data_IF_515659422926
#
_entry.id   IF_515659422926
#
_cell.length_a   1.000
_cell.length_b   1.000
_cell.length_c   1.000
_cell.angle_alpha   90.00
_cell.angle_beta   90.00
_cell.angle_gamma   90.00
#
_symmetry.space_group_name_H-M   'P 1'
#
loop_
_entity.id
_entity.type
_entity.pdbx_description
1 polymer ?
#
# COMPACT_ATOMS: atom_id res chain seq x y z
N UNK A 1 -16.38 24.11 15.62
CA UNK A 1 -16.68 23.38 16.78
C UNK A 1 -16.95 21.82 15.93
N UNK A 2 -16.29 21.24 15.93
CA UNK A 2 -16.44 19.77 14.57
C UNK A 2 -16.84 18.93 15.49
N UNK A 3 -18.48 18.67 15.93
CA UNK A 3 -18.91 17.33 16.43
C UNK A 3 -18.42 16.29 15.76
N UNK A 4 -17.66 15.58 16.62
CA UNK A 4 -17.93 13.81 15.72
C UNK A 4 -18.61 13.24 15.86
N UNK A 5 -19.15 12.32 15.44
CA UNK A 5 -20.42 11.51 15.78
C UNK A 5 -19.69 10.68 16.35
N UNK A 6 -21.05 9.91 17.43
CA UNK A 6 -20.50 8.20 18.10
C UNK A 6 -20.01 7.88 17.39
N UNK A 7 -21.07 7.63 16.02
CA UNK A 7 -19.78 6.30 15.50
C UNK A 7 -19.01 6.30 14.96
N UNK A 8 -18.40 7.85 14.71
CA UNK A 8 -16.90 7.86 14.31
C UNK A 8 -16.05 7.00 15.36
N UNK A 9 -16.24 7.69 16.45
CA UNK A 9 -15.77 7.15 17.79
C UNK A 9 -15.34 5.57 18.53
N UNK A 10 -16.52 5.34 17.94
CA UNK A 10 -17.19 3.76 17.76
C UNK A 10 -15.98 3.17 17.44
N UNK A 11 -16.13 3.29 15.61
CA UNK A 11 -15.61 2.77 14.80
C UNK A 11 -14.32 3.02 14.68
N UNK A 12 -13.37 4.27 15.21
CA UNK A 12 -12.07 4.73 15.62
C UNK A 12 -11.85 3.33 16.81
N UNK A 13 -12.78 3.60 17.80
CA UNK A 13 -12.62 2.29 18.90
C UNK A 13 -12.22 0.95 18.21
N UNK A 14 -13.05 0.60 17.36
CA UNK A 14 -12.63 -0.62 16.66
C UNK A 14 -11.64 -1.18 16.22
N UNK A 15 -11.43 -0.02 14.91
CA UNK A 15 -10.29 -0.17 14.28
C UNK A 15 -9.03 0.03 15.79
N UNK A 16 -8.79 0.88 16.34
CA UNK A 16 -7.62 0.93 17.30
C UNK A 16 -7.65 -0.34 18.06
N UNK A 17 -8.97 -1.37 18.41
CA UNK A 17 -9.08 -2.84 19.03
C UNK A 17 -8.54 -3.57 18.43
N UNK A 18 -8.55 -3.57 17.17
CA UNK A 18 -7.82 -4.94 15.68
C UNK A 18 -6.71 -4.58 15.59
N UNK A 19 -6.32 -3.10 15.50
CA UNK A 19 -4.72 -2.94 15.44
C UNK A 19 -4.39 -3.29 16.71
N UNK A 20 -4.28 -3.12 18.07
CA UNK A 20 -4.27 -3.45 19.09
C UNK A 20 -4.33 -5.26 19.63
N UNK A 21 -5.05 -5.65 18.84
CA UNK A 21 -5.08 -7.35 18.83
C UNK A 21 -4.21 -7.81 18.15
N UNK A 22 -3.70 -7.19 16.53
CA UNK A 22 -3.21 -7.76 15.56
C UNK A 22 -1.78 -7.49 16.50
N UNK A 23 -1.73 -6.55 16.97
CA UNK A 23 -0.43 -6.00 17.16
C UNK A 23 0.25 -6.80 18.61
N UNK A 24 -1.12 -7.08 19.65
CA UNK A 24 -0.62 -8.04 20.50
C UNK A 24 -0.48 -9.73 20.08
N UNK A 25 -1.09 -10.28 19.06
CA UNK A 25 -0.82 -11.24 18.39
C UNK A 25 0.65 -11.70 18.15
N UNK A 26 0.89 -10.05 16.78
CA UNK A 26 2.12 -10.32 17.46
C UNK A 26 3.69 -9.96 17.95
N UNK A 27 3.15 -9.10 18.75
CA UNK A 27 4.14 -8.91 19.84
C UNK A 27 4.60 -10.54 20.77
N UNK A 28 3.43 -11.23 20.84
CA UNK A 28 3.54 -11.85 21.62
C UNK A 28 3.59 -13.32 21.16
N UNK A 29 4.04 -13.64 19.63
CA UNK A 29 4.63 -14.17 18.71
C UNK A 29 6.18 -14.83 19.52
N UNK A 30 6.41 -16.23 20.20
CA UNK A 30 7.71 -16.45 20.75
C UNK A 30 8.75 -15.74 19.96
N UNK A 31 9.90 -14.62 20.25
CA UNK A 31 10.96 -14.21 19.48
C UNK A 31 11.73 -15.49 19.49
N UNK A 32 11.89 -16.76 19.37
CA UNK A 32 12.53 -18.06 19.33
C UNK A 32 12.73 -18.17 18.19
N UNK A 33 11.73 -17.84 17.21
CA UNK A 33 12.01 -18.06 15.67
C UNK A 33 12.98 -17.34 14.82
N UNK A 34 13.67 -16.14 15.45
CA UNK A 34 14.82 -14.98 14.94
C UNK A 34 16.19 -15.13 15.72
N UNK A 35 15.99 -16.01 17.03
CA UNK A 35 17.36 -15.76 17.12
C UNK A 35 17.91 -17.00 16.28
N UNK A 36 18.39 -16.40 15.04
CA UNK A 36 19.66 -16.72 14.54
C UNK A 36 20.57 -17.30 15.39
N UNK A 37 21.14 -18.52 15.66
CA UNK A 37 22.17 -18.87 17.00
C UNK A 37 23.21 -17.86 16.00
N UNK A 38 24.09 -17.26 17.12
CA UNK A 38 25.15 -16.12 16.62
C UNK A 38 26.43 -17.42 15.98
N UNK A 39 26.01 -17.18 14.67
CA UNK A 39 27.20 -17.87 13.78
C UNK A 39 26.49 -19.16 12.97
N UNK A 40 25.48 -18.91 11.77
CA UNK A 40 25.21 -19.61 11.31
C UNK A 40 25.79 -19.15 9.76
N UNK A 41 27.16 -18.62 9.51
CA UNK A 41 28.21 -18.64 8.75
C UNK A 41 28.75 -20.13 9.16
N UNK A 42 28.45 -21.22 8.78
CA UNK A 42 29.58 -21.94 8.87
C UNK A 42 30.90 -21.62 8.30
N UNK A 43 30.97 -20.71 8.26
CA UNK A 43 32.18 -20.26 7.78
C UNK A 43 33.17 -19.31 9.20
N UNK A 44 32.44 -18.82 9.51
CA UNK A 44 32.73 -17.85 10.44
C UNK A 44 33.66 -18.65 11.95
N UNK A 45 33.07 -19.73 12.18
CA UNK A 45 33.53 -20.86 13.01
C UNK A 45 34.58 -21.54 12.28
N UNK A 46 34.83 -21.28 11.17
CA UNK A 46 36.49 -21.98 10.52
C UNK A 46 37.17 -21.02 10.53
N UNK A 47 36.85 -19.80 10.24
CA UNK A 47 37.96 -18.56 9.68
C UNK A 47 37.44 -17.47 10.50
N UNK A 48 38.45 -16.91 11.45
CA UNK A 48 38.49 -15.90 11.64
C UNK A 48 38.53 -13.94 10.71
N UNK A 49 37.21 -13.64 10.85
CA UNK A 49 37.02 -12.82 9.57
C UNK A 49 38.27 -12.11 8.99
N UNK A 50 38.94 -12.10 10.34
CA UNK A 50 40.55 -10.86 9.64
C UNK A 50 41.26 -12.20 9.14
N UNK A 51 41.25 -12.92 8.77
CA UNK A 51 42.22 -13.79 8.30
C UNK A 51 41.33 -14.40 6.92
N UNK A 52 40.28 -14.02 6.99
CA UNK A 52 39.54 -14.33 5.63
C UNK A 52 40.15 -13.05 5.13
N UNK A 53 40.21 -11.99 5.69
CA UNK A 53 40.37 -10.59 4.77
C UNK A 53 41.46 -10.85 4.52
N UNK A 54 42.52 -10.76 5.39
CA UNK A 54 44.14 -11.25 4.83
C UNK A 54 43.78 -12.41 3.63
N UNK A 55 43.04 -13.06 3.67
CA UNK A 55 43.39 -14.06 2.87
C UNK A 55 42.56 -13.56 1.28
N UNK A 56 41.87 -12.75 1.23
CA UNK A 56 41.07 -11.74 0.24
C UNK A 56 41.84 -10.86 0.08
N UNK A 57 43.24 -10.10 0.56
CA UNK A 57 43.85 -9.24 0.22
C UNK A 57 44.95 -9.88 -0.42
N UNK A 58 45.49 -11.50 -0.24
CA UNK A 58 46.40 -11.96 -1.07
C UNK A 58 45.54 -12.51 -2.07
N UNK A 59 44.47 -12.45 -2.46
CA UNK A 59 43.81 -12.93 -3.86
C UNK A 59 43.85 -11.78 -4.43
N UNK A 60 44.37 -10.53 -4.32
CA UNK A 60 44.13 -9.73 -5.19
C UNK A 60 45.08 -9.63 -6.14
N UNK A 61 44.73 -9.59 -6.87
CA UNK A 61 45.69 -10.68 -8.66
C UNK A 61 45.44 -9.26 -9.22
N UNK A 62 46.94 -8.77 -8.88
CA UNK A 62 47.47 -7.76 -10.02
C UNK A 62 46.86 -7.95 -11.68
N UNK A 63 45.96 -7.53 -12.22
CA UNK A 63 45.52 -7.13 -13.01
C UNK A 63 46.47 -6.09 -14.13
N UNK A 64 46.75 -6.21 -14.99
CA UNK A 64 47.58 -5.59 -15.57
C UNK A 64 46.67 -4.73 -16.98
N UNK A 65 45.16 -4.77 -16.38
CA UNK A 65 44.32 -3.55 -17.07
C UNK A 65 43.72 -1.96 -16.08
N UNK A 66 44.04 -1.30 -16.61
CA UNK A 66 44.53 -0.02 -15.99
C UNK A 66 42.82 0.25 -15.27
N UNK A 67 42.09 -0.38 -15.39
CA UNK A 67 40.31 -0.30 -14.83
C UNK A 67 40.29 -0.94 -13.14
N UNK A 68 40.40 0.16 -12.66
CA UNK A 68 40.44 -0.47 -10.82
C UNK A 68 39.32 -1.33 -10.74
N UNK A 69 38.22 -1.38 -11.17
CA UNK A 69 37.04 -2.53 -11.57
C UNK A 69 37.19 -3.40 -11.58
N UNK A 70 38.35 -4.17 -12.71
CA UNK A 70 38.76 -5.32 -12.65
C UNK A 70 39.88 -5.89 -11.49
N UNK A 71 40.21 -5.41 -10.32
CA UNK A 71 40.94 -5.66 -9.31
C UNK A 71 39.32 -6.61 -7.96
N UNK A 72 38.41 -5.72 -8.34
CA UNK A 72 37.20 -6.31 -8.14
C UNK A 72 36.79 -7.90 -7.86
N UNK A 73 36.69 -8.38 -7.19
CA UNK A 73 35.70 -9.53 -7.15
C UNK A 73 34.42 -9.95 -7.45
N UNK A 74 33.92 -8.57 -7.58
CA UNK A 74 32.82 -8.21 -8.09
C UNK A 74 32.05 -8.47 -9.07
N UNK A 75 30.94 -9.77 -9.42
CA UNK A 75 30.38 -10.12 -10.85
C UNK A 75 29.89 -8.77 -10.98
N UNK A 76 30.09 -8.53 -12.59
CA UNK A 76 29.56 -7.29 -13.44
C UNK A 76 28.05 -7.26 -13.04
N UNK A 77 27.45 -8.12 -13.21
CA UNK A 77 25.40 -8.08 -12.73
C UNK A 77 25.20 -8.14 -11.54
N UNK A 78 26.01 -8.22 -10.39
CA UNK A 78 25.76 -7.90 -8.73
C UNK A 78 26.13 -6.27 -8.53
N UNK A 79 26.83 -5.77 -9.48
CA UNK A 79 27.45 -4.60 -9.59
C UNK A 79 26.29 -3.82 -10.38
N UNK A 80 26.01 -3.77 -11.43
CA UNK A 80 24.91 -3.53 -12.21
C UNK A 80 23.33 -3.26 -11.30
N UNK A 81 22.98 -4.42 -10.48
CA UNK A 81 22.07 -4.62 -9.56
C UNK A 81 21.70 -3.49 -8.35
N UNK A 82 22.99 -3.22 -7.95
CA UNK A 82 23.42 -2.45 -6.90
C UNK A 82 23.33 -1.19 -7.19
N UNK A 83 24.27 -0.86 -8.53
CA UNK A 83 24.24 0.74 -9.12
C UNK A 83 22.07 1.10 -8.95
N UNK A 84 21.88 0.54 -9.53
CA UNK A 84 20.49 0.22 -9.93
C UNK A 84 19.39 0.72 -8.43
N UNK A 85 19.81 -0.51 -7.79
CA UNK A 85 19.07 -0.62 -6.29
C UNK A 85 19.57 0.88 -5.66
N UNK A 86 20.53 1.31 -5.43
CA UNK A 86 20.89 2.46 -4.84
C UNK A 86 20.74 3.39 -5.36
N UNK A 87 20.61 4.13 -6.99
CA UNK A 87 20.49 5.16 -7.15
C UNK A 87 19.38 5.14 -8.04
N UNK A 88 19.21 4.26 -9.16
CA UNK A 88 17.86 4.41 -9.77
C UNK A 88 16.78 3.62 -9.31
N UNK A 89 16.49 2.96 -8.57
CA UNK A 89 15.21 2.69 -7.67
C UNK A 89 14.60 4.04 -6.99
N UNK A 90 15.72 4.84 -5.99
CA UNK A 90 15.43 5.67 -5.34
C UNK A 90 14.73 6.54 -6.07
N UNK A 91 15.72 6.98 -6.84
CA UNK A 91 14.99 8.04 -7.86
C UNK A 91 13.52 7.81 -8.15
N UNK A 92 12.90 6.31 -9.09
CA UNK A 92 11.74 6.37 -9.45
C UNK A 92 10.95 5.94 -8.00
N UNK A 93 11.10 5.47 -7.01
CA UNK A 93 10.60 6.06 -5.93
C UNK A 93 10.28 7.83 -5.39
N UNK A 94 11.26 8.11 -4.97
CA UNK A 94 11.30 9.74 -4.89
C UNK A 94 10.48 10.69 -6.20
N UNK A 95 10.32 10.34 -7.24
CA UNK A 95 10.04 11.17 -8.17
C UNK A 95 8.44 10.19 -8.28
N UNK A 96 7.84 9.13 -8.22
CA UNK A 96 6.65 8.79 -8.29
C UNK A 96 5.68 9.17 -6.89
N UNK A 97 6.59 8.87 -6.00
CA UNK A 97 5.95 9.40 -4.53
C UNK A 97 5.72 11.04 -4.16
N UNK A 98 7.00 11.74 -4.53
CA UNK A 98 6.53 13.17 -4.77
C UNK A 98 5.94 13.79 -5.33
N UNK A 99 5.96 13.32 -6.79
CA UNK A 99 5.14 13.33 -7.96
C UNK A 99 3.88 13.77 -7.80
N UNK A 100 3.23 12.29 -7.26
CA UNK A 100 1.95 12.13 -6.95
C UNK A 100 1.43 12.74 -5.87
N UNK A 101 2.32 13.54 -4.90
CA UNK A 101 2.08 14.44 -3.81
C UNK A 101 1.54 15.88 -4.56
N UNK A 102 2.52 16.11 -5.46
CA UNK A 102 2.55 17.65 -6.12
C UNK A 102 1.60 17.37 -7.16
N UNK A 103 1.31 16.52 -7.78
CA UNK A 103 0.33 16.30 -8.63
C UNK A 103 -1.12 16.53 -7.63
N UNK A 104 -1.31 16.42 -6.62
CA UNK A 104 -2.43 16.03 -5.91
C UNK A 104 -2.92 17.28 -5.63
N UNK A 105 -1.47 18.43 -5.13
CA UNK A 105 -1.85 19.55 -4.17
C UNK A 105 -2.44 20.15 -5.53
N UNK A 106 -1.36 20.37 -6.36
CA UNK A 106 -1.79 21.18 -8.07
C UNK A 106 -3.51 21.08 -7.79
N UNK A 107 -3.52 19.66 -8.27
CA UNK A 107 -4.90 19.64 -8.60
C UNK A 107 -5.89 19.83 -7.21
N UNK A 108 -5.54 19.69 -6.06
CA UNK A 108 -6.95 20.41 -4.88
C UNK A 108 -6.26 21.84 -5.09
N UNK A 109 -5.92 22.57 -5.26
CA UNK A 109 -5.54 24.39 -5.34
C UNK A 109 -6.00 24.60 -6.68
N UNK A 110 -6.49 23.77 -7.72
CA UNK A 110 -6.85 24.26 -8.92
C UNK A 110 -8.29 23.57 -8.63
N UNK A 111 -8.77 22.81 -8.60
CA UNK A 111 -10.20 22.04 -8.43
C UNK A 111 -10.85 22.29 -7.27
N UNK A 112 -10.44 22.10 -6.21
CA UNK A 112 -10.98 22.05 -4.81
C UNK A 112 -11.66 20.76 -4.16
N UNK A 113 -12.47 20.39 -3.76
CA UNK A 113 -12.95 19.67 -3.27
C UNK A 113 -14.23 19.20 -4.64
N UNK A 114 -14.01 17.67 -4.60
CA UNK A 114 -15.41 17.41 -5.88
C UNK A 114 -17.19 17.50 -4.68
N UNK A 115 -17.73 18.35 -4.36
CA UNK A 115 -18.98 18.38 -3.96
C UNK A 115 -20.28 18.47 -4.37
N UNK A 116 -20.85 17.43 -3.89
CA UNK A 116 -22.33 17.01 -4.00
C UNK A 116 -23.32 18.29 -4.79
N UNK A 117 -23.59 18.18 -6.33
CA UNK A 117 -24.23 19.24 -6.00
C UNK A 117 -25.56 19.77 -5.95
N UNK A 118 -25.92 18.96 -5.78
CA UNK A 118 -27.54 19.33 -5.13
C UNK A 118 -27.30 18.94 -3.30
N UNK A 119 -26.25 19.15 -3.10
CA UNK A 119 -25.82 18.80 -1.75
C UNK A 119 -26.69 18.00 -0.77
N UNK A 120 -26.56 17.48 0.10
CA UNK A 120 -26.70 16.56 1.13
C UNK A 120 -28.24 16.21 1.05
N UNK A 121 -28.84 15.22 0.58
CA UNK A 121 -30.58 14.65 0.82
C UNK A 121 -30.75 14.47 2.00
N UNK A 122 -29.87 13.95 2.91
CA UNK A 122 -29.96 13.12 4.49
C UNK A 122 -31.27 12.30 4.66
N UNK A 123 -31.01 11.53 3.24
CA UNK A 123 -31.11 9.87 2.83
C UNK A 123 -29.88 8.90 2.57
N UNK A 124 -29.92 7.91 2.85
CA UNK A 124 -28.31 7.51 2.95
C UNK A 124 -29.05 5.60 2.38
N UNK A 125 -27.91 5.20 1.24
CA UNK A 125 -28.16 4.16 0.89
C UNK A 125 -27.01 3.16 1.29
N UNK A 126 -27.10 1.68 1.97
CA UNK A 126 -26.04 1.09 2.19
C UNK A 126 -25.72 0.27 0.77
N UNK A 127 -24.29 0.69 0.98
CA UNK A 127 -22.97 0.43 -0.20
C UNK A 127 -22.33 -0.42 0.19
N UNK A 128 -22.05 -0.72 1.40
CA UNK A 128 -20.78 -2.06 1.58
C UNK A 128 -20.99 -2.42 3.26
N UNK A 129 -20.96 -3.77 3.31
CA UNK A 129 -21.55 -4.25 4.55
C UNK A 129 -20.11 -3.90 5.34
N UNK A 130 -20.49 -4.97 6.75
CA UNK A 130 -19.43 -4.59 8.24
C UNK A 130 -18.17 -5.57 7.44
N UNK A 131 -18.31 -6.39 7.00
CA UNK A 131 -17.06 -7.19 6.18
C UNK A 131 -16.53 -6.44 5.40
N UNK A 132 -16.98 -5.94 4.13
CA UNK A 132 -16.62 -5.72 3.06
C UNK A 132 -15.53 -4.46 3.61
N UNK A 133 -15.72 -3.58 4.50
CA UNK A 133 -15.02 -2.67 5.38
C UNK A 133 -13.75 -2.98 6.18
N UNK A 134 -14.46 -4.35 6.54
CA UNK A 134 -13.24 -4.90 7.76
C UNK A 134 -12.53 -5.23 7.14
N UNK A 135 -12.17 -5.93 5.81
CA UNK A 135 -11.04 -6.16 5.10
C UNK A 135 -10.62 -5.13 4.42
N UNK A 136 -11.30 -4.12 3.86
CA UNK A 136 -10.72 -2.80 3.33
C UNK A 136 -9.57 -2.33 4.67
N UNK A 137 -10.20 -1.76 5.73
CA UNK A 137 -9.53 -1.81 6.69
C UNK A 137 -8.68 -2.00 6.90
N UNK A 138 -8.59 -3.48 7.50
CA UNK A 138 -7.46 -4.48 7.46
C UNK A 138 -6.14 -4.13 6.73
N UNK A 139 -6.70 -4.56 5.45
CA UNK A 139 -5.71 -4.31 4.36
C UNK A 139 -5.33 -2.70 4.46
N UNK A 140 -5.54 -1.78 4.16
CA UNK A 140 -5.40 -0.46 4.26
C UNK A 140 -4.28 -0.16 5.73
N UNK A 141 -4.46 -0.44 6.32
CA UNK A 141 -3.90 -0.19 8.02
C UNK A 141 -2.46 -1.18 7.14
N UNK A 142 -2.77 -2.15 7.41
CA UNK A 142 -1.22 -3.22 6.95
C UNK A 142 -0.48 -2.77 5.94
N UNK A 143 -1.13 -1.66 4.56
CA UNK A 143 -0.30 -1.54 3.84
C UNK A 143 0.19 -0.35 3.97
N UNK A 144 -0.71 0.52 4.89
CA UNK A 144 0.25 1.92 5.35
C UNK A 144 1.22 1.33 6.23
N UNK A 145 1.81 0.63 7.28
CA UNK A 145 2.83 0.67 7.81
C UNK A 145 3.38 -0.23 7.16
N UNK A 146 3.29 -1.21 5.74
CA UNK A 146 4.47 -1.92 5.49
C UNK A 146 4.91 -0.91 4.21
N UNK A 147 4.23 0.10 3.94
CA UNK A 147 4.59 1.12 3.19
C UNK A 147 5.55 2.44 3.61
N UNK A 148 5.06 2.60 5.03
CA UNK A 148 6.13 3.67 6.04
C UNK A 148 7.41 2.82 6.51
N UNK A 149 7.22 1.50 6.66
CA UNK A 149 8.53 0.79 7.05
C UNK A 149 9.24 0.40 5.93
N UNK A 150 9.14 -0.04 4.58
CA UNK A 150 9.59 -0.27 3.02
C UNK A 150 10.55 1.05 3.04
N UNK A 151 9.36 2.62 3.07
CA UNK A 151 10.07 3.95 3.35
C UNK A 151 11.08 4.07 4.25
N UNK A 152 11.38 3.57 5.12
CA UNK A 152 12.22 3.53 6.53
C UNK A 152 13.11 2.67 5.70
N UNK A 153 12.94 1.21 4.89
CA UNK A 153 14.13 0.65 4.37
C UNK A 153 15.31 1.36 3.37
N UNK A 154 14.03 2.35 2.65
CA UNK A 154 15.02 2.68 1.12
C UNK A 154 15.69 3.88 1.27
N UNK A 155 14.88 5.00 2.54
CA UNK A 155 15.48 6.12 2.16
C UNK A 155 15.34 6.72 4.58
N UNK A 156 15.75 5.34 5.47
CA UNK A 156 15.68 6.28 6.70
C UNK A 156 17.28 6.28 6.73
N UNK A 157 18.05 5.73 6.64
CA UNK A 157 19.20 5.96 6.69
C UNK A 157 19.97 6.95 6.15
N UNK A 158 19.59 7.53 5.06
CA UNK A 158 19.86 8.54 4.87
C UNK A 158 18.91 10.09 5.45
N UNK A 159 17.78 9.78 5.66
CA UNK A 159 17.19 11.12 6.07
C UNK A 159 16.51 11.28 7.24
N UNK A 160 16.48 9.51 8.75
CA UNK A 160 16.35 9.65 9.81
C UNK A 160 17.49 9.57 10.65
N UNK A 161 18.47 8.83 10.15
CA UNK A 161 19.42 8.85 10.86
C UNK A 161 20.49 9.64 11.14
N UNK A 162 20.64 10.92 10.22
CA UNK A 162 21.20 12.06 10.87
C UNK A 162 20.46 12.47 11.45
N UNK A 163 19.31 12.44 12.26
CA UNK A 163 18.25 13.16 13.14
C UNK A 163 18.68 12.51 14.50
N UNK A 164 18.00 11.10 14.55
CA UNK A 164 18.08 10.44 16.00
C UNK A 164 19.12 9.54 15.56
N UNK A 165 20.44 9.76 15.14
CA UNK A 165 21.64 9.01 15.51
C UNK A 165 21.45 7.44 15.11
N UNK A 166 22.41 6.73 14.64
CA UNK A 166 22.91 5.21 14.10
C UNK A 166 22.26 4.44 15.03
N UNK A 167 22.52 4.16 16.52
CA UNK A 167 21.63 3.43 17.28
C UNK A 167 20.38 3.54 17.65
N UNK A 168 20.02 4.76 17.62
CA UNK A 168 18.37 4.75 18.14
C UNK A 168 17.93 4.10 16.28
N UNK A 169 18.56 4.93 15.35
CA UNK A 169 17.55 4.59 13.80
C UNK A 169 18.26 2.84 13.68
N UNK A 170 19.06 2.23 14.23
CA UNK A 170 19.07 0.81 14.05
C UNK A 170 18.26 0.20 14.95
N UNK A 171 17.54 0.48 16.48
CA UNK A 171 16.57 -0.04 16.92
C UNK A 171 15.47 0.37 16.18
N UNK A 172 14.75 1.23 15.86
CA UNK A 172 13.89 1.94 14.96
C UNK A 172 13.57 1.01 13.71
N UNK A 173 14.40 0.88 13.30
CA UNK A 173 14.98 -0.18 11.53
C UNK A 173 14.40 -1.49 12.34
N UNK A 174 14.82 -2.32 13.49
CA UNK A 174 15.02 -3.51 13.53
C UNK A 174 13.01 -3.76 13.84
N UNK A 175 12.36 -2.45 14.20
CA UNK A 175 11.10 -3.03 14.59
C UNK A 175 10.23 -2.58 13.43
N UNK A 176 10.85 -1.75 12.48
CA UNK A 176 10.20 -1.51 10.99
C UNK A 176 10.41 -2.63 10.28
N UNK A 177 11.55 -3.47 10.41
CA UNK A 177 11.68 -5.04 9.48
C UNK A 177 10.34 -6.03 10.21
N UNK A 178 10.36 -6.09 11.56
CA UNK A 178 9.65 -7.37 12.44
C UNK A 178 7.89 -6.89 11.56
N UNK A 179 7.39 -5.00 11.81
CA UNK A 179 6.48 -4.86 11.06
C UNK A 179 6.31 -5.16 9.86
N UNK A 180 7.03 -4.95 9.03
CA UNK A 180 7.00 -4.61 7.24
C UNK A 180 7.06 -6.61 7.32
N UNK A 181 7.49 -7.36 8.07
CA UNK A 181 7.32 -8.83 7.78
C UNK A 181 6.22 -9.55 7.98
N UNK A 182 6.01 -9.29 9.16
CA UNK A 182 4.41 -9.99 9.93
C UNK A 182 3.12 -9.26 9.45
N UNK A 183 2.87 -8.33 9.14
CA UNK A 183 2.29 -7.55 8.61
C UNK A 183 1.50 -7.81 6.76
N UNK A 184 2.97 -8.77 6.45
CA UNK A 184 2.67 -8.83 4.73
C UNK A 184 1.49 -9.90 4.75
N UNK A 185 1.35 -10.80 5.87
CA UNK A 185 0.16 -11.67 5.68
C UNK A 185 -0.74 -11.20 5.85
N UNK A 186 -1.43 -10.73 6.84
CA UNK A 186 -2.72 -10.05 6.90
C UNK A 186 -2.80 -9.54 5.40
N UNK A 187 -2.04 -8.99 5.43
CA UNK A 187 -1.65 -7.75 4.06
C UNK A 187 -2.30 -8.68 3.00
N UNK A 188 -1.42 -9.76 2.62
CA UNK A 188 -1.59 -11.05 1.27
C UNK A 188 -3.25 -11.45 1.09
N UNK A 189 -3.57 -11.58 2.54
CA UNK A 189 -5.34 -12.46 3.09
C UNK A 189 -6.11 -11.43 2.71
N UNK A 190 -5.80 -9.91 3.07
CA UNK A 190 -6.91 -9.29 2.67
C UNK A 190 -7.17 -8.79 1.05
N UNK A 191 -5.71 -8.63 0.40
CA UNK A 191 -5.50 -8.73 -1.04
C UNK A 191 -6.50 -9.82 -1.75
N UNK A 192 -6.14 -11.15 -1.37
CA UNK A 192 -6.96 -12.20 -1.73
C UNK A 192 -8.60 -11.71 -1.30
N UNK A 193 -9.06 -11.26 -0.03
CA UNK A 193 -10.39 -11.06 0.09
C UNK A 193 -10.79 -9.81 -0.42
N UNK A 194 -10.20 -8.81 -1.11
CA UNK A 194 -11.09 -8.44 -1.91
C UNK A 194 -10.89 -8.82 -3.36
N UNK A 195 -9.90 -9.61 -3.73
CA UNK A 195 -9.78 -10.38 -4.94
C UNK A 195 -11.78 -10.46 -4.90
N UNK A 196 -11.30 -11.89 -4.37
CA UNK A 196 -12.97 -12.54 -4.22
C UNK A 196 -14.28 -11.94 -3.79
N UNK A 197 -14.10 -10.84 -3.18
CA UNK A 197 -15.39 -10.05 -2.52
C UNK A 197 -15.89 -8.97 -4.04
N UNK A 198 -14.78 -8.74 -4.77
CA UNK A 198 -15.47 -7.70 -5.82
C UNK A 198 -14.97 -7.97 -6.87
N UNK A 199 -14.57 -9.33 -7.20
CA UNK A 199 -14.36 -9.71 -8.72
C UNK A 199 -15.41 -9.17 -9.83
N UNK A 200 -16.34 -9.27 -9.79
CA UNK A 200 -17.58 -9.51 -10.46
C UNK A 200 -17.62 -8.10 -10.84
N UNK A 201 -17.69 -7.09 -9.67
CA UNK A 201 -18.08 -5.76 -10.06
C UNK A 201 -17.07 -5.13 -10.50
N UNK A 202 -15.75 -5.47 -10.45
CA UNK A 202 -14.36 -5.02 -11.20
C UNK A 202 -14.38 -5.07 -12.04
N UNK A 203 -15.04 -6.07 -13.28
CA UNK A 203 -14.83 -6.93 -14.77
C UNK A 203 -14.82 -5.32 -15.80
N UNK A 204 -13.73 -4.88 -16.35
CA UNK A 204 -14.12 -3.95 -17.38
C UNK A 204 -15.13 -4.62 -18.18
N UNK A 205 -16.19 -3.07 -18.68
CA UNK A 205 -17.37 -2.71 -19.33
C UNK A 205 -17.27 -1.25 -20.24
N UNK A 206 -18.32 -1.28 -21.07
CA UNK A 206 -18.51 -0.36 -22.37
C UNK A 206 -18.54 0.98 -21.37
N UNK A 207 -19.61 0.87 -20.21
CA UNK A 207 -19.69 2.17 -19.31
C UNK A 207 -18.62 2.74 -18.92
N UNK A 208 -17.56 2.02 -18.54
CA UNK A 208 -16.28 2.56 -18.56
C UNK A 208 -15.18 3.75 -18.98
N UNK A 209 -15.47 2.60 -20.48
CA UNK A 209 -15.04 3.64 -21.64
C UNK A 209 -15.48 5.40 -21.59
N UNK A 210 -16.81 4.89 -21.71
CA UNK A 210 -17.61 6.40 -21.58
C UNK A 210 -17.32 7.11 -20.48
N UNK A 211 -17.43 6.88 -19.26
CA UNK A 211 -16.80 7.45 -17.80
C UNK A 211 -15.29 7.89 -18.23
N UNK A 212 -14.53 7.65 -18.49
CA UNK A 212 -12.96 7.42 -18.77
C UNK A 212 -13.38 8.82 -20.21
N UNK A 213 -13.77 8.77 -21.16
CA UNK A 213 -13.79 10.12 -22.19
C UNK A 213 -14.75 10.93 -22.13
N UNK A 214 -15.49 11.17 -20.95
CA UNK A 214 -16.42 11.96 -19.82
C UNK A 214 -15.34 12.59 -18.80
N UNK A 215 -14.50 12.36 -19.17
CA UNK A 215 -13.42 12.77 -17.35
C UNK A 215 -13.82 12.31 -16.14
N UNK A 216 -14.56 11.44 -15.71
CA UNK A 216 -14.96 10.61 -15.01
C UNK A 216 -15.32 11.11 -13.25
N UNK A 217 -16.32 12.55 -14.02
CA UNK A 217 -16.76 13.26 -12.99
C UNK A 217 -16.10 14.41 -11.73
N UNK A 218 -14.11 13.68 -12.27
CA UNK A 218 -13.14 14.40 -11.94
C UNK A 218 -12.67 15.95 -12.50
N UNK A 219 -12.85 15.78 -14.25
CA UNK A 219 -12.25 16.86 -14.71
C UNK A 219 -13.91 17.41 -15.50
N UNK A 220 -14.16 18.44 -14.77
CA UNK A 220 -15.48 19.30 -15.25
C UNK A 220 -16.72 18.74 -14.46
N UNK A 221 -17.58 19.51 -15.02
CA UNK A 221 -19.19 19.16 -14.21
C UNK A 221 -19.91 18.09 -15.15
N UNK A 222 -19.47 17.31 -15.59
CA UNK A 222 -20.39 16.21 -16.38
C UNK A 222 -19.83 14.63 -15.41
N UNK A 223 -21.01 14.15 -14.71
CA UNK A 223 -20.86 12.81 -14.12
C UNK A 223 -21.36 12.02 -14.69
N UNK A 224 -20.63 11.06 -15.44
CA UNK A 224 -21.24 9.96 -16.56
C UNK A 224 -21.66 8.57 -15.13
N UNK A 225 -22.77 8.31 -16.15
CA UNK A 225 -23.20 7.18 -14.98
C UNK A 225 -22.22 6.19 -14.90
N UNK A 226 -22.37 5.24 -13.49
CA UNK A 226 -21.91 4.36 -13.09
C UNK A 226 -22.54 3.64 -12.53
N UNK A 227 -22.00 2.10 -12.71
CA UNK A 227 -22.39 0.92 -11.70
C UNK A 227 -21.85 0.71 -10.58
N UNK A 228 -21.81 -0.60 -9.29
CA UNK A 228 -21.30 0.01 -8.45
C UNK A 228 -20.41 0.75 -8.10
N UNK A 229 -19.36 0.20 -8.93
CA UNK A 229 -18.10 0.57 -9.56
C UNK A 229 -17.65 1.53 -10.44
N UNK A 230 -16.81 2.67 -10.29
CA UNK A 230 -16.87 3.35 -11.56
C UNK A 230 -15.77 3.10 -12.15
N UNK A 231 -15.02 3.25 -13.23
CA UNK A 231 -13.49 3.12 -13.84
C UNK A 231 -12.65 3.44 -13.25
N UNK A 232 -12.31 4.51 -12.56
CA UNK A 232 -11.44 5.00 -11.50
C UNK A 232 -11.42 3.93 -10.65
N UNK A 233 -12.36 3.34 -9.64
CA UNK A 233 -12.20 2.50 -8.73
C UNK A 233 -12.01 1.02 -9.33
N UNK A 234 -12.55 0.86 -10.38
CA UNK A 234 -11.77 -0.19 -11.13
C UNK A 234 -10.37 -0.24 -11.48
N UNK A 235 -9.47 0.79 -11.67
CA UNK A 235 -8.08 0.91 -12.16
C UNK A 235 -7.32 0.41 -10.40
N UNK A 236 -8.34 1.27 -9.25
CA UNK A 236 -7.14 1.16 -7.99
C UNK A 236 -7.56 -0.30 -7.74
N UNK A 237 -8.61 -1.48 -7.87
CA UNK A 237 -9.19 -2.63 -7.81
C UNK A 237 -7.79 -3.06 -8.38
N UNK A 238 -7.67 -3.08 -9.46
CA UNK A 238 -6.85 -3.73 -10.49
C UNK A 238 -5.42 -4.14 -10.04
N UNK A 239 -5.07 -2.35 -9.76
CA UNK A 239 -3.45 -2.25 -9.08
C UNK A 239 -3.37 -2.27 -7.37
N UNK A 240 -4.82 -2.71 -6.48
CA UNK A 240 -4.05 -3.18 -5.12
C UNK A 240 -4.31 -4.91 -6.18
N UNK A 241 -5.19 -5.40 -6.80
CA UNK A 241 -4.70 -7.23 -6.83
C UNK A 241 -3.20 -7.38 -7.56
N UNK A 242 -3.28 -6.78 -8.89
CA UNK A 242 -1.68 -7.20 -9.83
C UNK A 242 -0.72 -6.54 -8.62
N UNK A 243 -0.92 -5.26 -8.47
CA UNK A 243 0.89 -4.52 -7.48
C UNK A 243 0.78 -5.49 -6.52
N UNK A 244 -0.92 -5.33 -5.38
CA UNK A 244 -0.45 -6.40 -4.26
C UNK A 244 0.26 -7.73 -3.88
N UNK A 245 -0.42 -8.44 -4.85
CA UNK A 245 0.09 -9.69 -5.19
C UNK A 245 1.87 -9.55 -5.97
N UNK A 246 2.16 -8.64 -6.93
CA UNK A 246 3.19 -8.46 -7.34
C UNK A 246 4.41 -8.39 -5.92
N UNK A 247 3.80 -7.42 -4.75
CA UNK A 247 4.70 -6.90 -3.91
C UNK A 247 4.85 -8.31 -2.39
N UNK A 248 3.60 -8.42 -2.23
CA UNK A 248 3.33 -10.28 -1.36
C UNK A 248 4.59 -11.08 -2.21
N UNK A 249 4.27 -11.76 -3.17
CA UNK A 249 5.13 -12.63 -3.69
C UNK A 249 6.37 -12.29 -3.94
N UNK A 250 7.14 -11.29 -4.76
CA UNK A 250 8.50 -10.71 -4.23
C UNK A 250 8.87 -10.75 -2.55
N UNK A 251 8.10 -10.16 -1.98
CA UNK A 251 8.29 -9.99 -0.44
C UNK A 251 8.74 -11.18 0.28
N UNK A 252 7.41 -11.98 0.02
CA UNK A 252 8.09 -13.53 0.24
C UNK A 252 9.02 -14.17 -0.10
N UNK A 253 9.80 -14.47 -1.41
CA UNK A 253 11.01 -14.67 -1.97
C UNK A 253 12.52 -13.81 -1.16
N UNK A 254 11.94 -12.11 -0.81
CA UNK A 254 13.19 -11.57 -0.28
C UNK A 254 12.87 -12.12 1.51
N UNK A 255 11.61 -12.13 1.82
CA UNK A 255 11.63 -13.06 3.63
C UNK A 255 12.36 -14.18 3.72
N UNK A 256 12.43 -15.26 2.38
CA UNK A 256 12.97 -16.61 2.70
C UNK A 256 14.00 -16.74 1.33
N UNK A 257 15.26 -16.37 1.81
CA UNK A 257 16.28 -16.03 0.73
C UNK A 257 16.62 -17.39 0.57
N UNK A 258 16.67 -17.81 -1.07
CA UNK A 258 17.14 -19.16 -1.32
C UNK A 258 16.08 -20.26 -1.30
N UNK A 259 15.47 -19.76 -0.98
CA UNK A 259 14.11 -20.89 -1.33
C UNK A 259 13.42 -20.67 -2.80
N UNK A 260 14.18 -21.84 -3.36
CA UNK A 260 13.22 -21.81 -4.70
C UNK A 260 13.91 -21.00 -5.65
N UNK A 261 15.17 -20.08 -5.65
CA UNK A 261 15.21 -18.98 -6.33
C UNK A 261 16.69 -18.98 -5.92
N UNK A 262 18.30 -18.71 -6.87
CA UNK A 262 19.55 -18.15 -6.84
C UNK A 262 19.59 -16.67 -6.46
N UNK A 263 20.61 -15.94 -6.58
CA UNK A 263 21.21 -14.82 -6.35
C UNK A 263 20.45 -13.95 -7.97
N UNK A 264 20.58 -13.82 -9.00
CA UNK A 264 19.88 -13.54 -9.87
C UNK A 264 18.06 -13.30 -9.71
N UNK A 265 17.31 -14.52 -9.14
CA UNK A 265 16.36 -14.66 -8.78
C UNK A 265 16.12 -13.64 -7.37
N UNK A 266 16.78 -13.38 -7.00
CA UNK A 266 16.78 -12.58 -5.25
C UNK A 266 16.86 -10.60 -5.88
N UNK A 267 18.19 -10.89 -6.76
CA UNK A 267 18.16 -9.43 -7.33
C UNK A 267 17.29 -9.29 -8.33
N UNK A 268 16.13 -9.81 -8.87
CA UNK A 268 15.22 -9.55 -9.93
C UNK A 268 14.00 -9.06 -8.64
N UNK A 269 13.86 -10.40 -7.82
CA UNK A 269 12.61 -10.08 -7.10
C UNK A 269 12.96 -8.29 -6.58
N UNK A 270 14.10 -8.23 -5.76
CA UNK A 270 14.46 -7.00 -4.97
C UNK A 270 13.81 -5.75 -5.79
N UNK A 271 14.04 -5.72 -6.97
CA UNK A 271 13.84 -4.52 -8.03
C UNK A 271 12.28 -4.55 -8.31
N UNK A 272 11.72 -5.70 -8.53
CA UNK A 272 10.58 -5.86 -9.00
C UNK A 272 9.35 -5.26 -7.68
N UNK A 273 9.93 -5.73 -6.35
CA UNK A 273 9.24 -5.34 -4.89
C UNK A 273 9.59 -4.21 -5.00
N UNK A 274 10.82 -3.27 -5.09
CA UNK A 274 11.07 -2.13 -4.81
C UNK A 274 10.09 -0.27 -5.96
N UNK A 275 10.47 -1.32 -6.95
CA UNK A 275 9.58 -0.59 -7.82
C UNK A 275 8.44 -0.35 -8.21
N UNK A 276 7.53 -1.48 -7.62
CA UNK A 276 5.76 -1.85 -8.14
C UNK A 276 5.51 -1.45 -6.65
N UNK A 277 6.18 -1.84 -5.25
CA UNK A 277 6.02 -1.03 -4.20
C UNK A 277 6.04 0.33 -4.49
N UNK A 278 7.04 1.49 -5.21
CA UNK A 278 6.74 2.81 -4.99
C UNK A 278 5.60 3.34 -6.19
N UNK A 279 5.43 2.73 -6.83
CA UNK A 279 4.44 2.75 -7.83
C UNK A 279 3.06 2.69 -7.04
N UNK A 280 2.56 1.67 -6.14
CA UNK A 280 1.75 1.28 -5.72
C UNK A 280 1.32 2.12 -4.42
N UNK A 281 2.73 2.86 -4.13
CA UNK A 281 2.09 3.89 -2.60
C UNK A 281 2.04 5.36 -3.48
N UNK A 282 2.27 5.57 -4.64
CA UNK A 282 1.81 7.02 -5.71
C UNK A 282 0.41 6.37 -5.80
N UNK A 283 -0.05 5.20 -6.27
CA UNK A 283 -1.07 4.99 -6.66
C UNK A 283 -2.29 5.36 -5.19
N UNK A 284 -1.87 4.84 -4.14
CA UNK A 284 -2.80 4.70 -2.91
C UNK A 284 -2.54 6.44 -2.40
N UNK A 285 -1.78 7.39 -2.74
CA UNK A 285 -1.97 8.15 -2.14
C UNK A 285 -3.23 8.65 -2.90
N UNK A 286 -3.23 8.62 -3.89
CA UNK A 286 -4.36 9.39 -4.81
C UNK A 286 -5.72 8.58 -4.58
N UNK A 287 -5.69 7.26 -4.22
CA UNK A 287 -6.91 6.85 -3.46
C UNK A 287 -7.22 7.28 -2.47
N UNK A 288 -6.45 7.15 -1.58
CA UNK A 288 -6.47 8.10 -0.12
C UNK A 288 -7.41 9.74 0.04
N UNK A 289 -6.35 10.38 -0.97
CA UNK A 289 -7.10 11.51 -1.93
C UNK A 289 -8.05 11.82 -1.83
N UNK A 290 -8.68 10.86 -2.43
CA UNK A 290 -9.98 10.98 -3.40
C UNK A 290 -11.38 10.36 -2.03
N UNK A 291 -10.52 9.41 -1.45
CA UNK A 291 -11.63 8.85 -0.38
C UNK A 291 -11.79 9.96 0.84
N UNK A 292 -10.74 10.62 1.02
CA UNK A 292 -11.29 11.49 2.06
C UNK A 292 -11.16 13.25 1.58
N UNK A 293 -10.35 13.81 1.32
CA UNK A 293 -10.21 15.19 0.82
C UNK A 293 -10.81 15.50 -0.40
N UNK A 294 -10.64 14.67 -1.29
CA UNK A 294 -10.58 15.11 -3.14
C UNK A 294 -12.41 15.15 -3.05
N UNK A 295 -12.97 14.05 -2.98
CA UNK A 295 -14.33 13.81 -2.79
C UNK A 295 -15.37 14.04 -1.95
N UNK A 296 -16.09 14.65 -1.65
CA UNK A 296 -17.72 15.17 -0.35
C UNK A 296 -18.37 13.67 -0.36
N UNK A 297 -18.28 13.18 0.82
CA UNK A 297 -19.03 11.24 0.86
C UNK A 297 -18.79 10.51 0.71
N UNK A 298 -17.27 10.66 0.21
CA UNK A 298 -16.60 9.61 -0.46
C UNK A 298 -16.56 8.43 0.65
N UNK A 299 -15.96 8.78 1.99
CA UNK A 299 -15.48 8.27 3.05
C UNK A 299 -16.18 7.75 3.87
N UNK A 300 -17.83 8.03 3.77
CA UNK A 300 -18.51 7.62 4.49
C UNK A 300 -18.70 6.11 4.01
N UNK A 301 -18.74 6.23 2.48
CA UNK A 301 -18.89 4.24 2.17
C UNK A 301 -17.99 3.53 3.44
N UNK A 302 -16.92 4.02 3.54
CA UNK A 302 -15.93 2.27 4.30
C UNK A 302 -16.16 2.98 5.41
N UNK A 303 -16.48 4.21 6.24
CA UNK A 303 -16.51 4.62 6.85
C UNK A 303 -17.97 3.89 8.26
N UNK A 304 -18.57 4.55 7.27
CA UNK A 304 -20.34 3.89 7.89
C UNK A 304 -20.99 2.91 7.19
N UNK A 305 -20.61 2.74 5.97
CA UNK A 305 -21.21 1.34 4.71
C UNK A 305 -22.00 1.91 4.35
N UNK A 306 -22.35 3.48 4.44
CA UNK A 306 -23.59 4.30 3.35
C UNK A 306 -23.14 5.22 2.81
N UNK A 307 -23.48 5.39 2.19
CA UNK A 307 -23.66 6.97 0.89
C UNK A 307 -24.93 7.99 1.12
N UNK A 308 -24.85 9.29 0.82
CA UNK A 308 -25.74 9.98 0.98
C UNK A 308 -26.71 9.62 -0.89
N UNK A 309 -27.90 9.58 -0.86
CA UNK A 309 -28.86 9.13 -1.92
C UNK A 309 -28.05 10.44 -3.00
N UNK A 310 -27.82 11.69 -2.98
CA UNK A 310 -27.57 12.53 -4.05
C UNK A 310 -26.31 12.17 -5.18
N UNK A 311 -25.52 11.91 -3.80
CA UNK A 311 -23.70 11.30 -3.98
C UNK A 311 -24.05 10.16 -4.99
N UNK A 312 -24.72 8.89 -4.62
CA UNK A 312 -25.37 7.83 -5.12
C UNK A 312 -25.54 7.96 -6.53
N UNK A 313 -26.53 8.95 -6.75
CA UNK A 313 -27.50 9.65 -7.96
C UNK A 313 -25.90 10.30 -8.79
N UNK A 314 -25.51 11.11 -8.31
CA UNK A 314 -24.03 11.76 -9.00
C UNK A 314 -23.34 11.04 -9.61
N UNK A 315 -22.87 9.85 -8.82
CA UNK A 315 -21.26 9.16 -9.48
C UNK A 315 -21.61 7.57 -9.46
N UNK A 316 -22.92 7.03 -8.74
CA UNK A 316 -23.33 5.58 -9.21
C UNK A 316 -24.90 5.42 -9.56
N UNK A 317 -25.31 6.37 -10.70
CA UNK A 317 -26.69 6.89 -10.99
C UNK A 317 -27.33 5.15 -11.43
N UNK A 318 -26.66 4.10 -12.23
CA UNK A 318 -27.21 2.91 -12.53
C UNK A 318 -26.87 2.05 -11.61
N UNK A 319 -25.63 1.99 -10.38
CA UNK A 319 -26.13 1.16 -9.36
C UNK A 319 -27.59 1.54 -8.43
N UNK A 320 -27.38 2.46 -8.01
CA UNK A 320 -28.53 3.92 -7.12
C UNK A 320 -30.14 2.93 -8.06
N UNK A 321 -30.17 3.28 -8.79
CA UNK A 321 -31.64 2.19 -10.06
C UNK A 321 -31.85 0.71 -9.92
N UNK A 322 -30.56 0.33 -9.82
CA UNK A 322 -30.76 -1.11 -9.52
C UNK A 322 -30.66 -1.30 -8.19
N UNK A 323 -30.39 -0.75 -6.77
CA UNK A 323 -30.90 -0.70 -5.61
C UNK A 323 -32.15 -0.33 -5.03
N UNK A 324 -33.10 0.86 -6.23
CA UNK A 324 -34.02 1.13 -5.85
C UNK A 324 -35.34 0.01 -6.10
N UNK A 325 -34.93 -0.39 -7.73
CA UNK A 325 -35.20 -1.98 -8.46
C UNK A 325 -35.70 -3.11 -7.02
N UNK A 326 -34.53 -3.54 -5.92
CA UNK A 326 -34.56 -4.48 -5.49
C UNK A 326 -35.33 -4.43 -4.61
N UNK A 327 -36.09 -3.00 -3.81
CA UNK A 327 -37.45 -2.64 -3.21
C UNK A 327 -36.16 -2.21 -1.47
N UNK A 328 -37.09 -1.74 -0.50
CA UNK A 328 -36.56 -0.85 0.53
C UNK A 328 -35.98 -1.40 1.35
N UNK A 329 -35.22 -2.59 1.36
CA UNK A 329 -34.14 -3.26 2.14
C UNK A 329 -32.88 -2.32 2.57
N UNK A 330 -32.65 -1.46 1.59
CA UNK A 330 -31.45 -0.50 1.55
C UNK A 330 -31.46 0.67 2.57
N UNK A 331 -32.60 1.55 2.17
CA UNK A 331 -33.22 3.12 2.76
C UNK A 331 -33.26 3.07 4.39
N UNK A 332 -32.76 3.49 5.00
CA UNK A 332 -33.16 4.00 6.37
C UNK A 332 -32.85 5.64 6.94
N UNK A 333 -33.86 5.71 7.43
CA UNK A 333 -34.04 7.17 7.66
C UNK A 333 -33.04 7.75 8.29
N UNK A 334 -32.11 8.70 8.55
CA UNK A 334 -31.11 8.98 9.16
C UNK A 334 -32.05 10.07 10.26
N UNK A 335 -32.45 9.62 11.17
CA UNK A 335 -33.22 10.05 12.51
C UNK A 335 -34.27 9.49 13.21
N UNK A 336 -34.37 7.92 13.61
CA UNK A 336 -34.89 7.11 14.23
C UNK A 336 -34.26 7.11 16.11
N UNK A 337 -34.67 7.57 16.85
CA UNK A 337 -34.09 7.30 17.63
C UNK A 337 -34.46 5.86 18.35
N UNK A 338 -33.08 5.55 18.55
CA UNK A 338 -32.82 4.23 19.10
C UNK A 338 -33.55 3.92 19.86
N UNK A 339 -34.80 2.82 20.14
CA UNK A 339 -35.68 2.96 21.54
C UNK A 339 -34.59 1.65 22.68
#
# INVERSE_FOLDING_TARGET
>A
MVRFSAGLLAQARFIVGALALIFIVTVSAPVLAQQQPSSVNPTASAVKEDQLQQQLRIIGGRSSLPDANTQNLEQRAGRDWREFHQTTQRWIAAISILGMLAALVIFYLSRGMVKIANGRSGRTVVRFNALERFVHWMTATCFIVLALSGLNITFGKSLLAPIIGLDAFAAWSQWAKYAHNYLSFPFTIGVVLILLMWITGNIPNKTDVEWVKRGGGILGNDHPPAGRFNAGQKLIYWIVILGGSAVAVTGYILMFPFYGTGVAGMQLAQIVHGVVSALFVAAMLGHIYIGTVGMEGAFEAMAEGTVDENWAKQHHALWLEEEKRKGPAGATPRGAPAE
#
